data_IF_034925329245
#
_entry.id   IF_034925329245
#
_cell.length_a   1.000
_cell.length_b   1.000
_cell.length_c   1.000
_cell.angle_alpha   90.00
_cell.angle_beta   90.00
_cell.angle_gamma   90.00
#
_symmetry.space_group_name_H-M   'P 1'
#
loop_
_entity.id
_entity.type
_entity.pdbx_description
1 polymer ?
#
# COMPACT_ATOMS: atom_id res chain seq x y z
N UNK A 1 21.13 64.03 40.22
CA UNK A 1 19.81 64.08 41.41
C UNK A 1 19.58 62.54 42.24
N UNK A 2 20.08 61.78 43.04
CA UNK A 2 20.64 61.52 43.94
C UNK A 2 19.51 61.40 45.15
N UNK A 3 18.90 60.19 45.40
CA UNK A 3 18.34 60.23 47.11
C UNK A 3 17.59 58.86 46.93
N UNK A 4 18.59 57.90 47.27
CA UNK A 4 19.25 56.92 48.80
C UNK A 4 18.24 56.66 49.37
N UNK A 5 17.64 55.47 49.71
CA UNK A 5 17.70 55.02 51.24
C UNK A 5 16.31 54.81 52.03
N UNK A 6 15.75 53.21 52.31
CA UNK A 6 16.55 52.53 53.65
C UNK A 6 15.99 51.42 53.77
N UNK A 7 16.53 50.22 54.48
CA UNK A 7 16.11 49.19 54.36
C UNK A 7 15.65 49.38 55.91
N UNK A 8 14.61 48.06 55.94
CA UNK A 8 14.23 47.83 57.68
C UNK A 8 14.03 46.37 57.51
N UNK A 9 15.01 45.90 58.44
CA UNK A 9 14.84 44.46 59.05
C UNK A 9 14.00 44.15 59.92
N UNK A 10 12.86 42.90 60.53
CA UNK A 10 12.99 42.39 61.29
C UNK A 10 11.25 41.98 61.45
N UNK A 11 11.00 40.80 62.26
CA UNK A 11 11.25 39.87 62.60
C UNK A 11 10.60 38.34 62.31
N UNK A 12 11.17 37.41 62.98
CA UNK A 12 11.40 35.78 62.75
C UNK A 12 10.10 35.71 63.57
N UNK A 13 9.29 34.63 63.01
CA UNK A 13 7.80 33.67 63.95
C UNK A 13 8.03 32.40 63.04
N UNK A 14 8.23 31.72 64.01
CA UNK A 14 8.13 30.34 64.08
C UNK A 14 7.38 29.34 63.27
N UNK A 15 7.99 28.41 62.81
CA UNK A 15 7.60 26.98 62.55
C UNK A 15 6.28 26.52 62.36
N UNK A 16 6.26 25.94 61.11
CA UNK A 16 5.36 24.70 60.64
C UNK A 16 6.32 24.36 59.58
N UNK A 17 6.56 22.86 60.21
CA UNK A 17 7.36 21.73 59.07
C UNK A 17 6.41 21.13 58.70
N UNK A 18 6.55 21.98 57.27
CA UNK A 18 5.31 20.97 56.25
C UNK A 18 6.28 19.58 55.32
N UNK A 19 5.90 18.52 55.80
CA UNK A 19 6.26 17.37 55.31
C UNK A 19 5.78 17.06 54.04
N UNK A 20 6.71 17.59 53.07
CA UNK A 20 6.69 16.82 51.67
C UNK A 20 6.49 15.62 51.79
N UNK A 21 5.91 14.90 51.88
CA UNK A 21 5.51 13.54 51.61
C UNK A 21 5.65 13.52 49.67
N UNK A 22 6.68 12.86 49.32
CA UNK A 22 6.98 12.67 48.19
C UNK A 22 6.39 11.27 47.76
N UNK A 23 5.06 11.46 46.84
CA UNK A 23 4.55 11.24 46.30
C UNK A 23 5.51 10.45 45.01
N UNK A 24 5.66 9.18 45.33
CA UNK A 24 6.37 8.43 44.12
C UNK A 24 5.70 7.95 43.29
N UNK A 25 5.03 8.70 42.44
CA UNK A 25 4.15 7.67 41.23
C UNK A 25 5.35 6.75 41.10
N UNK A 26 5.21 5.26 41.38
CA UNK A 26 5.71 4.53 40.58
C UNK A 26 5.22 3.94 39.40
N UNK A 27 5.66 4.37 37.89
CA UNK A 27 5.54 4.00 36.59
C UNK A 27 5.01 2.83 36.72
N UNK A 28 3.81 1.90 36.32
CA UNK A 28 3.50 1.00 36.25
C UNK A 28 4.96 0.33 35.85
N UNK A 29 5.38 -0.97 36.49
CA UNK A 29 6.68 -1.92 35.75
C UNK A 29 5.90 -1.90 34.46
N UNK A 30 6.65 -1.60 33.44
CA UNK A 30 6.59 -2.63 32.74
C UNK A 30 7.00 -3.98 32.53
N UNK A 31 6.40 -4.79 32.54
CA UNK A 31 6.60 -6.32 32.81
C UNK A 31 7.28 -6.40 31.75
N UNK A 32 8.81 -6.41 31.91
CA UNK A 32 9.90 -7.27 31.01
C UNK A 32 8.99 -8.41 30.24
N UNK A 33 8.80 -8.35 29.07
CA UNK A 33 8.49 -9.47 28.18
C UNK A 33 9.36 -10.44 28.20
N UNK A 34 8.74 -11.72 28.65
CA UNK A 34 10.24 -12.39 28.84
C UNK A 34 10.62 -13.25 27.76
N UNK A 35 12.45 -12.71 27.77
CA UNK A 35 13.02 -13.12 26.42
C UNK A 35 12.67 -14.42 25.59
N UNK A 36 11.57 -14.39 24.75
CA UNK A 36 10.86 -15.46 23.70
C UNK A 36 12.49 -16.18 23.61
N UNK A 37 12.58 -17.45 23.90
CA UNK A 37 13.99 -17.95 23.49
C UNK A 37 14.34 -18.32 22.27
N UNK A 38 16.18 -17.59 21.44
CA UNK A 38 15.89 -17.63 20.21
C UNK A 38 15.46 -18.69 19.30
N UNK A 39 15.91 -20.32 20.27
CA UNK A 39 14.79 -21.20 19.46
C UNK A 39 14.30 -21.23 20.33
N UNK A 40 12.86 -22.08 19.78
CA UNK A 40 11.42 -22.54 20.33
C UNK A 40 11.73 -24.54 19.86
N UNK A 41 12.18 -24.87 20.94
CA UNK A 41 12.61 -26.33 21.34
C UNK A 41 11.49 -26.84 21.80
N UNK A 42 10.24 -26.00 21.85
CA UNK A 42 8.82 -26.72 22.05
C UNK A 42 8.22 -27.48 21.37
N UNK A 43 8.77 -27.52 20.14
CA UNK A 43 8.22 -28.05 18.68
C UNK A 43 8.49 -29.06 18.32
N UNK A 44 9.39 -29.65 18.91
CA UNK A 44 10.50 -30.87 18.59
C UNK A 44 9.77 -31.85 19.13
N UNK A 45 10.11 -32.47 17.62
CA UNK A 45 9.54 -33.91 18.29
C UNK A 45 10.82 -34.68 18.23
N UNK A 46 11.14 -35.13 20.06
CA UNK A 46 12.26 -35.97 19.98
C UNK A 46 12.50 -37.63 20.05
N UNK A 47 11.28 -38.05 19.48
CA UNK A 47 10.87 -39.01 19.13
C UNK A 47 11.63 -39.94 17.83
N UNK A 48 11.87 -38.59 16.83
CA UNK A 48 12.52 -38.57 15.87
C UNK A 48 13.80 -38.40 15.88
N UNK A 49 14.50 -39.03 14.67
CA UNK A 49 16.31 -38.35 14.79
C UNK A 49 16.63 -37.67 13.98
N UNK A 50 17.02 -36.51 14.27
CA UNK A 50 17.28 -35.40 13.34
C UNK A 50 18.16 -35.55 12.02
N UNK A 51 19.16 -36.93 12.04
CA UNK A 51 19.64 -37.57 10.76
C UNK A 51 18.90 -38.23 10.02
N UNK A 52 17.79 -38.65 10.41
CA UNK A 52 16.29 -39.36 9.93
C UNK A 52 15.93 -38.66 8.76
N UNK A 53 15.01 -37.85 9.66
CA UNK A 53 14.05 -36.46 9.33
C UNK A 53 14.12 -35.33 9.81
N UNK A 54 15.12 -34.17 9.79
CA UNK A 54 15.30 -32.94 9.90
C UNK A 54 13.83 -32.14 10.44
N UNK A 55 13.15 -32.08 9.53
CA UNK A 55 11.94 -31.49 9.41
C UNK A 55 10.78 -32.46 10.53
N UNK A 56 10.50 -33.27 10.23
CA UNK A 56 9.71 -33.65 11.52
C UNK A 56 10.58 -33.49 12.44
N UNK A 57 11.91 -33.95 12.99
CA UNK A 57 12.17 -33.84 14.29
C UNK A 57 12.03 -31.92 14.67
N UNK A 58 12.78 -31.27 14.05
CA UNK A 58 11.94 -29.67 14.12
C UNK A 58 10.41 -29.34 14.38
N UNK A 59 9.63 -29.96 13.57
CA UNK A 59 8.51 -28.91 13.49
C UNK A 59 7.05 -29.99 13.99
N UNK A 60 7.73 -31.83 14.06
CA UNK A 60 6.90 -32.16 14.37
C UNK A 60 5.76 -32.60 15.58
N UNK A 61 6.56 -32.02 16.64
CA UNK A 61 5.84 -31.78 18.22
C UNK A 61 4.83 -30.89 18.15
N UNK A 62 5.42 -29.47 17.01
CA UNK A 62 4.51 -28.43 17.01
C UNK A 62 3.17 -28.56 15.72
N UNK A 63 3.50 -29.54 14.57
CA UNK A 63 2.43 -30.05 13.61
C UNK A 63 1.35 -30.91 14.43
N UNK A 64 1.86 -32.23 15.52
CA UNK A 64 0.84 -32.54 16.04
C UNK A 64 -0.26 -31.81 17.07
N UNK A 65 0.33 -30.81 17.70
CA UNK A 65 -0.31 -30.39 18.88
C UNK A 65 -1.59 -28.48 18.21
N UNK A 66 -0.88 -28.56 16.82
CA UNK A 66 -1.61 -27.31 16.19
C UNK A 66 -2.53 -27.37 15.23
N UNK A 67 -3.69 -27.26 14.98
CA UNK A 67 -4.39 -27.18 14.34
C UNK A 67 -4.50 -25.96 13.67
N UNK A 68 -5.35 -26.04 12.17
CA UNK A 68 -5.12 -25.00 11.33
C UNK A 68 -6.97 -24.37 11.12
N UNK A 69 -6.86 -22.87 12.06
CA UNK A 69 -8.11 -22.31 12.02
C UNK A 69 -9.09 -22.80 10.72
N UNK A 70 -10.13 -22.56 11.08
CA UNK A 70 -10.82 -23.15 10.04
C UNK A 70 -11.37 -21.96 9.35
N UNK A 71 -10.98 -20.71 9.03
CA UNK A 71 -11.16 -19.91 7.83
C UNK A 71 -9.53 -19.47 7.13
N UNK A 72 -8.69 -20.98 7.57
CA UNK A 72 -7.19 -20.41 7.01
C UNK A 72 -7.12 -22.04 6.13
N UNK A 73 -6.09 -21.78 4.70
CA UNK A 73 -5.97 -22.86 4.03
C UNK A 73 -4.46 -23.40 4.81
N UNK A 74 -3.85 -22.61 5.51
CA UNK A 74 -2.30 -22.64 6.00
C UNK A 74 -2.13 -22.12 7.05
N UNK A 75 -1.20 -22.80 8.18
CA UNK A 75 -0.99 -22.24 9.14
C UNK A 75 0.70 -22.35 9.73
N UNK A 76 1.25 -21.63 9.80
CA UNK A 76 2.77 -21.22 10.47
C UNK A 76 3.33 -20.47 10.77
N UNK A 77 4.25 -20.30 11.39
CA UNK A 77 4.96 -18.78 12.12
C UNK A 77 4.58 -17.58 11.30
N UNK A 78 4.89 -17.37 9.64
CA UNK A 78 4.38 -16.41 9.09
C UNK A 78 3.10 -16.09 9.33
N UNK A 79 1.90 -17.03 9.11
CA UNK A 79 0.90 -16.20 9.50
C UNK A 79 0.86 -16.24 11.39
N UNK A 80 0.88 -16.60 11.86
CA UNK A 80 1.24 -16.28 13.14
C UNK A 80 1.28 -14.86 13.27
N UNK A 81 2.70 -14.54 12.95
CA UNK A 81 3.28 -13.31 13.01
C UNK A 81 2.57 -11.86 12.52
N UNK A 82 1.68 -12.58 11.23
CA UNK A 82 0.74 -11.48 10.35
C UNK A 82 -0.40 -11.56 11.12
N UNK A 83 -1.15 -12.48 11.93
CA UNK A 83 -2.55 -12.55 12.34
C UNK A 83 -2.01 -11.20 13.67
N UNK A 84 -1.07 -11.72 14.92
CA UNK A 84 -0.46 -10.81 15.62
C UNK A 84 -0.26 -9.20 15.10
N UNK A 85 0.53 -9.36 14.22
CA UNK A 85 0.63 -7.91 13.60
C UNK A 85 -0.90 -6.67 13.12
N UNK A 86 -1.44 -7.95 12.71
CA UNK A 86 -2.88 -7.10 12.53
C UNK A 86 -3.63 -6.88 13.50
N UNK A 87 -3.81 -7.82 15.29
CA UNK A 87 -4.45 -7.83 15.75
C UNK A 87 -4.26 -6.29 16.62
N UNK A 88 -2.67 -6.41 16.52
CA UNK A 88 -2.13 -5.00 17.10
C UNK A 88 -2.45 -3.47 16.44
N UNK A 89 -2.48 -3.60 14.59
CA UNK A 89 -2.56 -2.68 14.67
C UNK A 89 -4.01 -2.03 14.75
N UNK A 90 -5.20 -3.02 14.45
CA UNK A 90 -6.60 -3.46 15.06
C UNK A 90 -6.70 -2.35 16.67
N UNK A 91 -5.68 -2.80 17.43
CA UNK A 91 -5.99 -2.72 18.84
C UNK A 91 -5.35 -0.96 18.87
N UNK A 92 -4.38 -0.53 18.24
CA UNK A 92 -4.09 0.90 17.99
C UNK A 92 -5.01 1.73 17.70
N UNK A 93 -5.64 1.56 16.44
CA UNK A 93 -6.50 2.07 15.44
C UNK A 93 -8.31 2.14 16.36
N UNK A 94 -8.90 0.59 17.61
CA UNK A 94 -9.33 0.95 18.80
C UNK A 94 -9.28 1.65 19.61
N UNK A 95 -8.14 2.17 20.17
CA UNK A 95 -7.50 2.92 21.50
C UNK A 95 -8.03 4.56 20.70
N UNK A 96 -7.27 4.88 19.07
CA UNK A 96 -7.22 6.14 18.93
C UNK A 96 -9.09 6.66 18.86
N UNK A 97 -9.49 5.57 18.03
CA UNK A 97 -10.78 5.97 17.46
C UNK A 97 -11.30 6.12 18.44
N UNK A 98 -11.19 6.10 20.17
CA UNK A 98 -11.91 6.05 21.30
C UNK A 98 -11.84 7.70 21.81
N UNK A 99 -10.48 7.69 21.38
CA UNK A 99 -9.88 9.19 21.75
C UNK A 99 -10.13 10.53 21.73
N UNK A 100 -11.07 11.42 22.64
CA UNK A 100 -11.13 12.84 22.08
C UNK A 100 -9.89 13.78 22.37
N UNK A 101 -10.15 14.78 21.72
CA UNK A 101 -9.09 15.90 21.79
C UNK A 101 -7.79 15.22 21.18
N UNK A 102 -7.51 15.08 20.31
CA UNK A 102 -6.56 14.73 19.92
C UNK A 102 -5.86 15.99 18.79
N UNK A 103 -4.40 16.42 19.23
CA UNK A 103 -3.90 17.16 18.21
C UNK A 103 -4.21 17.28 16.93
N UNK A 104 -4.51 19.09 16.51
CA UNK A 104 -4.74 18.90 14.93
C UNK A 104 -3.41 18.67 14.21
N UNK A 105 -3.71 18.03 13.28
CA UNK A 105 -2.31 17.03 12.64
C UNK A 105 -1.44 16.40 12.96
N UNK A 106 -1.94 15.62 14.23
CA UNK A 106 -0.80 14.73 15.08
C UNK A 106 -1.44 13.07 13.78
N UNK A 107 -0.61 12.72 13.97
CA UNK A 107 -0.48 11.33 13.13
C UNK A 107 -1.82 10.34 13.81
N UNK A 108 -2.11 10.54 15.61
CA UNK A 108 -2.98 10.20 16.04
C UNK A 108 -4.55 10.50 15.51
N UNK A 109 -4.57 11.76 15.21
CA UNK A 109 -5.62 12.38 14.57
C UNK A 109 -6.18 11.69 13.71
N UNK A 110 -5.08 12.06 12.24
CA UNK A 110 -5.17 11.44 10.94
C UNK A 110 -5.42 9.80 10.95
N UNK A 111 -5.08 9.47 11.88
CA UNK A 111 -5.26 7.04 11.98
C UNK A 111 -6.77 7.44 12.13
N UNK A 112 -7.45 8.06 13.28
CA UNK A 112 -8.57 8.36 14.01
C UNK A 112 -9.58 8.60 12.73
N UNK A 113 -9.22 9.83 11.85
CA UNK A 113 -10.08 10.01 11.04
C UNK A 113 -10.47 9.66 9.94
N UNK A 114 -9.24 9.22 9.36
CA UNK A 114 -9.92 7.70 8.05
C UNK A 114 -10.62 6.85 8.82
N UNK A 115 -10.25 6.39 9.94
CA UNK A 115 -10.74 5.15 10.07
C UNK A 115 -12.39 5.49 10.21
N UNK A 116 -12.54 6.44 11.07
CA UNK A 116 -14.16 6.89 11.07
C UNK A 116 -14.61 7.56 9.55
N UNK A 117 -13.58 7.66 9.05
CA UNK A 117 -14.46 8.18 7.51
C UNK A 117 -14.84 7.33 6.79
N UNK A 118 -14.07 5.99 6.89
CA UNK A 118 -14.15 5.05 6.03
C UNK A 118 -15.38 4.15 6.71
N UNK A 119 -15.45 4.09 8.07
CA UNK A 119 -16.64 3.68 8.63
C UNK A 119 -18.27 4.55 8.47
N UNK A 120 -18.49 6.15 8.29
CA UNK A 120 -19.06 6.37 7.88
C UNK A 120 -19.99 6.25 6.63
N UNK A 121 -20.84 5.17 6.48
CA UNK A 121 -21.95 4.46 5.21
C UNK A 121 -22.52 5.92 5.15
N UNK A 122 -23.09 6.58 5.55
CA UNK A 122 -24.38 7.06 5.60
C UNK A 122 -23.74 8.40 4.76
N UNK A 123 -22.49 9.02 5.26
CA UNK A 123 -21.73 9.85 4.79
C UNK A 123 -20.99 9.03 3.14
N UNK A 124 -20.62 8.06 2.99
CA UNK A 124 -20.20 8.04 1.57
C UNK A 124 -21.62 7.51 0.87
N UNK A 125 -22.37 7.15 0.98
CA UNK A 125 -23.71 6.70 0.53
C UNK A 125 -23.94 8.64 -0.04
N UNK A 126 -24.37 9.09 0.57
CA UNK A 126 -25.14 10.73 0.40
C UNK A 126 -23.85 11.21 -0.53
N UNK A 127 -22.77 10.87 -0.29
CA UNK A 127 -21.54 11.70 -1.55
C UNK A 127 -21.89 10.83 -2.70
N UNK A 128 -21.90 9.54 -2.60
CA UNK A 128 -21.93 8.42 -4.05
C UNK A 128 -20.55 8.88 -4.54
N UNK A 129 -20.78 9.10 -5.86
CA UNK A 129 -19.26 9.52 -6.81
C UNK A 129 -18.80 10.97 -6.85
N UNK A 130 -19.46 11.76 -6.27
CA UNK A 130 -19.14 12.92 -6.30
C UNK A 130 -17.77 13.19 -5.53
N UNK A 131 -17.14 12.55 -5.08
CA UNK A 131 -15.87 12.88 -4.44
C UNK A 131 -14.92 12.50 -5.42
N UNK A 132 -15.11 12.07 -6.97
CA UNK A 132 -14.23 11.71 -7.98
C UNK A 132 -14.24 12.45 -9.14
N UNK A 133 -15.63 13.50 -8.67
CA UNK A 133 -15.56 13.83 -10.08
C UNK A 133 -15.31 15.04 -11.04
N UNK A 134 -14.51 15.53 -10.06
CA UNK A 134 -13.14 16.74 -11.15
C UNK A 134 -12.06 15.43 -11.69
N UNK A 135 -11.80 13.86 -11.90
CA UNK A 135 -11.31 13.20 -11.99
C UNK A 135 -12.02 12.74 -13.63
N UNK A 136 -13.55 12.57 -13.30
CA UNK A 136 -14.09 11.88 -14.59
C UNK A 136 -14.27 13.14 -15.61
N UNK A 137 -14.45 14.70 -14.56
CA UNK A 137 -14.37 15.54 -15.86
C UNK A 137 -13.20 16.09 -16.05
N UNK A 138 -11.94 15.66 -15.91
CA UNK A 138 -10.43 15.57 -16.41
C UNK A 138 -10.09 14.60 -17.79
N UNK A 139 -10.97 13.24 -17.50
CA UNK A 139 -11.44 12.34 -18.46
C UNK A 139 -11.80 12.97 -19.69
N UNK A 140 -13.10 13.49 -19.26
CA UNK A 140 -14.05 13.69 -20.54
C UNK A 140 -13.46 14.77 -20.93
N UNK A 141 -12.60 16.00 -20.53
CA UNK A 141 -12.61 17.02 -21.08
C UNK A 141 -11.18 16.77 -21.92
N UNK A 142 -10.58 15.66 -22.34
CA UNK A 142 -9.83 15.15 -23.03
C UNK A 142 -9.84 15.44 -24.24
N UNK A 143 -9.11 16.37 -25.33
CA UNK A 143 -9.03 17.15 -26.24
C UNK A 143 -8.34 15.61 -27.67
N UNK A 144 -7.92 15.00 -27.24
CA UNK A 144 -7.38 13.75 -28.16
C UNK A 144 -6.28 12.86 -27.62
N UNK A 145 -5.85 12.24 -28.68
CA UNK A 145 -4.80 11.14 -28.14
C UNK A 145 -3.55 12.19 -27.33
N UNK A 146 -3.15 12.89 -28.07
CA UNK A 146 -1.95 14.14 -27.88
C UNK A 146 -2.24 14.26 -26.20
N UNK A 147 -3.53 14.38 -25.47
CA UNK A 147 -3.31 14.38 -23.86
C UNK A 147 -3.15 13.53 -22.85
N UNK A 148 -2.87 12.16 -23.65
CA UNK A 148 -2.84 10.94 -23.26
C UNK A 148 -1.82 10.81 -21.97
N UNK A 149 -0.42 11.42 -22.62
CA UNK A 149 0.32 11.71 -21.40
C UNK A 149 0.24 12.64 -20.01
N UNK A 150 -0.68 13.53 -20.15
CA UNK A 150 -1.18 14.03 -19.07
C UNK A 150 -2.26 13.50 -18.30
N UNK A 151 -2.86 12.49 -18.87
CA UNK A 151 -3.81 11.66 -18.02
C UNK A 151 -3.56 10.42 -17.47
N UNK A 152 -2.66 10.06 -18.08
CA UNK A 152 -1.69 8.98 -17.29
C UNK A 152 -0.49 9.32 -16.44
N UNK A 153 -0.30 10.70 -16.45
CA UNK A 153 0.34 11.60 -15.26
C UNK A 153 -0.48 11.62 -14.31
N UNK A 154 -1.39 12.24 -14.53
CA UNK A 154 -2.40 12.10 -13.39
C UNK A 154 -2.95 11.23 -12.74
N UNK A 155 -3.43 10.22 -13.78
CA UNK A 155 -4.00 8.83 -13.37
C UNK A 155 -2.87 8.12 -11.91
N UNK A 156 -1.44 8.58 -12.26
CA UNK A 156 -0.29 8.20 -11.62
C UNK A 156 -0.51 8.04 -10.26
N UNK A 157 -0.58 9.59 -10.32
CA UNK A 157 -1.15 10.52 -8.63
C UNK A 157 -1.82 10.18 -7.93
N UNK A 158 -3.17 9.95 -9.22
CA UNK A 158 -4.17 9.63 -8.15
C UNK A 158 -4.22 8.19 -7.59
N UNK A 159 -3.16 7.16 -8.09
CA UNK A 159 -2.58 5.79 -7.87
C UNK A 159 -3.99 4.98 -8.50
N UNK A 160 -4.31 5.63 -10.24
CA UNK A 160 -5.47 4.76 -10.85
C UNK A 160 -3.97 4.05 -12.06
N UNK A 161 -5.02 3.01 -12.26
CA UNK A 161 -4.13 2.26 -13.09
C UNK A 161 -4.07 2.26 -14.49
N UNK A 162 -2.84 2.50 -15.34
CA UNK A 162 -3.05 3.09 -16.41
C UNK A 162 -1.96 2.01 -17.27
N UNK A 163 -1.72 2.18 -18.78
CA UNK A 163 -1.25 1.28 -19.58
C UNK A 163 0.35 1.27 -19.52
N UNK A 164 0.80 2.56 -18.58
CA UNK A 164 2.29 2.61 -18.51
C UNK A 164 2.45 3.10 -17.09
N UNK A 165 2.50 1.52 -16.55
CA UNK A 165 3.43 1.79 -15.26
C UNK A 165 4.64 2.40 -14.85
N UNK A 166 4.69 3.14 -13.52
CA UNK A 166 5.89 3.83 -13.49
C UNK A 166 6.26 3.72 -12.08
N UNK A 167 7.18 3.70 -11.70
CA UNK A 167 8.28 3.31 -10.24
C UNK A 167 9.33 3.76 -10.13
N UNK A 168 9.89 4.27 -8.77
CA UNK A 168 11.51 4.36 -8.34
C UNK A 168 11.58 3.29 -7.90
N UNK A 169 13.18 2.53 -7.69
CA UNK A 169 13.75 1.91 -7.19
C UNK A 169 15.24 1.70 -7.06
N UNK A 170 15.95 1.33 -6.54
CA UNK A 170 17.58 1.16 -6.72
C UNK A 170 17.75 0.69 -8.32
N UNK A 171 18.37 1.01 -8.99
CA UNK A 171 18.97 0.33 -9.93
C UNK A 171 19.43 -0.79 -10.00
N UNK A 172 19.18 -1.71 -10.70
CA UNK A 172 19.25 -3.84 -10.46
C UNK A 172 20.75 -3.53 -10.82
N UNK A 173 21.65 -2.17 -11.28
CA UNK A 173 23.28 -3.04 -11.84
C UNK A 173 24.03 -1.68 -11.10
N UNK A 174 23.31 -0.43 -10.60
CA UNK A 174 24.13 0.39 -9.80
C UNK A 174 23.26 0.60 -8.35
N UNK A 175 23.33 0.03 -7.47
CA UNK A 175 22.84 -0.21 -6.29
C UNK A 175 23.08 0.97 -5.56
N UNK A 176 23.75 1.64 -5.74
CA UNK A 176 24.05 3.38 -4.90
C UNK A 176 23.50 4.29 -5.63
N UNK A 177 22.63 3.87 -6.33
CA UNK A 177 21.44 5.31 -6.94
C UNK A 177 20.52 4.70 -7.38
N UNK A 178 19.05 5.58 -7.38
CA UNK A 178 18.03 5.02 -7.48
C UNK A 178 17.50 5.57 -8.82
N UNK A 179 16.43 4.42 -9.81
CA UNK A 179 16.12 4.80 -10.99
C UNK A 179 14.59 5.03 -11.13
N UNK A 180 14.06 5.28 -12.32
CA UNK A 180 12.73 5.55 -12.66
C UNK A 180 12.63 4.18 -13.89
N UNK A 181 11.54 3.28 -13.43
CA UNK A 181 11.53 1.87 -13.72
C UNK A 181 9.89 2.47 -14.11
N UNK A 182 9.91 2.06 -16.12
CA UNK A 182 8.89 1.53 -16.13
C UNK A 182 8.35 0.82 -16.96
N UNK A 183 7.31 -0.10 -16.76
CA UNK A 183 6.38 -1.61 -17.19
C UNK A 183 5.12 -1.56 -17.57
N UNK A 184 4.89 -2.07 -18.61
CA UNK A 184 3.21 -2.89 -19.14
C UNK A 184 2.57 -2.58 -17.61
N UNK A 185 1.40 -2.24 -17.98
CA UNK A 185 0.05 -2.19 -16.78
C UNK A 185 -0.76 -2.41 -17.86
N UNK A 186 -2.16 -1.42 -17.12
CA UNK A 186 -3.24 -1.06 -17.47
C UNK A 186 -4.31 -2.48 -17.54
N UNK A 187 -4.58 -3.39 -16.89
CA UNK A 187 -5.24 -4.56 -16.92
C UNK A 187 -6.05 -4.28 -15.54
N UNK A 188 -6.99 -4.75 -15.23
CA UNK A 188 -8.17 -4.81 -14.02
C UNK A 188 -8.09 -6.12 -13.65
N UNK A 189 -8.37 -7.00 -14.37
CA UNK A 189 -7.55 -8.73 -13.88
C UNK A 189 -6.12 -8.97 -13.45
N UNK A 190 -5.51 -9.72 -12.51
CA UNK A 190 -4.12 -9.83 -12.30
C UNK A 190 -2.86 -9.88 -13.08
N UNK A 191 -3.51 -10.62 -14.27
CA UNK A 191 -2.03 -10.49 -15.36
C UNK A 191 -2.90 -10.81 -16.65
N UNK A 192 -2.39 -10.92 -17.73
CA UNK A 192 -2.86 -11.24 -19.24
C UNK A 192 -3.56 -12.67 -19.47
N UNK A 193 -2.92 -13.51 -18.78
CA UNK A 193 -3.07 -15.05 -18.73
C UNK A 193 -4.95 -15.34 -18.31
N UNK A 194 -5.16 -14.43 -17.23
CA UNK A 194 -6.63 -14.23 -17.37
C UNK A 194 -7.78 -13.41 -18.30
N UNK A 195 -6.81 -12.74 -19.54
CA UNK A 195 -7.69 -12.57 -20.83
C UNK A 195 -7.85 -13.45 -21.65
N UNK A 196 -6.47 -14.74 -21.98
CA UNK A 196 -6.24 -15.31 -23.21
C UNK A 196 -6.66 -16.61 -22.88
N UNK A 197 -6.50 -17.32 -21.18
CA UNK A 197 -7.04 -18.23 -21.16
C UNK A 197 -8.67 -18.37 -21.73
N UNK A 198 -8.63 -20.42 -21.92
CA UNK A 198 -10.41 -20.50 -22.68
C UNK A 198 -9.98 -21.52 -21.58
N UNK A 199 -10.09 -21.75 -21.16
CA UNK A 199 -10.40 -22.96 -19.93
C UNK A 199 -12.20 -22.40 -19.23
N UNK A 200 -12.59 -23.15 -18.37
CA UNK A 200 -14.03 -22.90 -17.95
C UNK A 200 -14.47 -21.75 -16.75
N UNK A 201 -12.93 -21.94 -15.66
CA UNK A 201 -12.55 -21.28 -14.57
C UNK A 201 -12.09 -19.89 -15.14
N UNK A 202 -11.51 -19.74 -16.19
CA UNK A 202 -11.09 -18.32 -16.70
C UNK A 202 -12.19 -17.77 -17.48
N UNK A 203 -13.18 -17.99 -18.41
CA UNK A 203 -14.23 -18.06 -18.93
C UNK A 203 -15.16 -17.14 -17.68
N UNK A 204 -15.24 -18.02 -16.52
CA UNK A 204 -16.39 -17.25 -15.38
C UNK A 204 -15.27 -16.33 -14.91
N UNK A 205 -14.55 -15.82 -14.71
CA UNK A 205 -13.72 -14.63 -14.32
C UNK A 205 -13.82 -14.00 -15.32
N UNK A 206 -14.01 -14.05 -16.64
CA UNK A 206 -13.76 -12.77 -17.69
C UNK A 206 -15.56 -12.27 -17.32
N UNK A 207 -16.11 -13.45 -17.48
CA UNK A 207 -17.45 -13.06 -17.36
C UNK A 207 -17.94 -12.24 -16.04
N UNK A 208 -17.62 -12.68 -15.09
CA UNK A 208 -17.58 -12.11 -13.67
C UNK A 208 -17.23 -10.63 -13.92
N UNK A 209 -15.84 -10.57 -14.44
CA UNK A 209 -15.23 -8.96 -14.55
C UNK A 209 -16.30 -8.14 -15.33
N UNK A 210 -16.90 -8.50 -16.12
CA UNK A 210 -17.37 -7.93 -17.28
C UNK A 210 -19.14 -7.14 -16.68
N UNK A 211 -19.07 -8.23 -15.65
CA UNK A 211 -20.72 -8.42 -14.94
C UNK A 211 -20.07 -6.82 -13.96
N UNK A 212 -18.68 -6.85 -12.86
CA UNK A 212 -18.53 -5.94 -11.98
C UNK A 212 -18.55 -4.98 -12.81
N UNK A 213 -17.35 -4.45 -14.10
CA UNK A 213 -17.40 -3.38 -15.03
C UNK A 213 -18.62 -2.84 -15.62
N UNK A 214 -19.80 -3.20 -15.98
CA UNK A 214 -21.34 -3.28 -15.53
C UNK A 214 -21.83 -2.41 -14.66
N UNK A 215 -21.98 -3.17 -13.38
CA UNK A 215 -22.58 -2.73 -12.24
C UNK A 215 -21.34 -1.26 -11.89
N UNK A 216 -20.44 -1.02 -12.21
CA UNK A 216 -19.75 -0.10 -11.85
C UNK A 216 -20.24 1.19 -13.10
N UNK A 217 -20.58 1.10 -14.40
CA UNK A 217 -21.13 2.39 -14.51
C UNK A 217 -22.34 2.87 -14.48
N UNK A 218 -23.37 1.64 -14.06
CA UNK A 218 -24.28 1.77 -13.88
C UNK A 218 -24.48 2.30 -12.37
N UNK A 219 -23.66 2.01 -11.40
CA UNK A 219 -23.42 3.12 -10.02
C UNK A 219 -23.12 4.24 -10.38
N UNK A 220 -22.11 4.71 -11.19
CA UNK A 220 -21.92 6.21 -11.84
C UNK A 220 -22.71 6.64 -12.78
N UNK A 221 -24.21 5.77 -12.75
CA UNK A 221 -25.29 6.80 -13.73
C UNK A 221 -25.02 6.85 -14.95
N UNK A 222 -23.73 6.23 -15.42
CA UNK A 222 -23.25 6.38 -17.25
C UNK A 222 -23.91 6.05 -18.30
N UNK A 223 -24.56 6.32 -19.01
CA UNK A 223 -25.64 5.95 -20.41
C UNK A 223 -25.08 4.59 -20.63
N UNK A 224 -25.52 3.36 -21.15
CA UNK A 224 -24.63 2.16 -21.89
C UNK A 224 -23.76 1.65 -21.14
N UNK A 225 -23.68 1.46 -19.69
CA UNK A 225 -23.36 1.00 -19.03
C UNK A 225 -22.29 -0.91 -19.43
N UNK A 226 -22.94 -1.38 -20.09
CA UNK A 226 -23.04 -2.86 -20.40
C UNK A 226 -21.89 -2.77 -21.98
N UNK A 227 -22.42 -1.56 -22.93
CA UNK A 227 -21.18 -0.93 -24.32
C UNK A 227 -20.33 -0.88 -23.95
N UNK A 228 -20.26 0.23 -22.85
CA UNK A 228 -18.72 0.72 -22.29
C UNK A 228 -18.20 -0.46 -21.24
N UNK A 229 -18.40 -1.16 -20.66
CA UNK A 229 -17.88 -2.41 -20.14
C UNK A 229 -17.17 -3.54 -21.02
N UNK A 230 -17.95 -3.89 -22.09
CA UNK A 230 -17.21 -4.52 -23.18
C UNK A 230 -16.30 -3.61 -23.92
N UNK A 231 -16.59 -2.67 -23.80
CA UNK A 231 -15.17 -1.81 -24.63
C UNK A 231 -14.20 -1.60 -23.97
N UNK A 232 -14.34 -1.68 -22.44
CA UNK A 232 -12.95 -1.84 -21.35
C UNK A 232 -12.36 -2.86 -21.72
N UNK A 233 -13.19 -4.10 -21.53
CA UNK A 233 -12.68 -5.10 -21.73
C UNK A 233 -12.18 -5.85 -22.86
N UNK A 234 -12.26 -5.31 -23.87
CA UNK A 234 -11.80 -5.31 -25.07
C UNK A 234 -10.73 -4.54 -25.23
N UNK A 235 -10.47 -3.83 -24.99
CA UNK A 235 -9.25 -2.71 -24.81
C UNK A 235 -8.05 -3.90 -23.93
N UNK A 236 -8.49 -3.88 -22.59
CA UNK A 236 -7.68 -4.70 -21.92
C UNK A 236 -7.27 -6.21 -22.23
N UNK A 237 -7.82 -6.92 -22.83
CA UNK A 237 -7.33 -8.26 -23.65
C UNK A 237 -6.75 -7.69 -24.88
N UNK A 238 -6.95 -6.83 -25.96
CA UNK A 238 -6.15 -6.21 -26.88
C UNK A 238 -4.31 -5.78 -26.06
N UNK A 239 -4.40 -5.14 -24.90
CA UNK A 239 -2.99 -4.75 -23.90
C UNK A 239 -2.77 -5.95 -23.37
N UNK A 240 -3.56 -6.89 -22.97
CA UNK A 240 -3.23 -8.13 -22.37
C UNK A 240 -2.51 -9.07 -23.53
N UNK A 241 -3.03 -9.35 -24.71
CA UNK A 241 -2.39 -9.99 -25.82
C UNK A 241 -1.12 -9.48 -25.74
N UNK A 242 -0.15 -8.33 -26.19
CA UNK A 242 0.81 -7.67 -26.24
C UNK A 242 1.70 -7.61 -24.97
N UNK A 243 1.33 -7.82 -23.86
CA UNK A 243 1.80 -8.08 -22.71
C UNK A 243 3.15 -8.91 -22.42
N UNK A 244 4.22 -9.20 -21.74
CA UNK A 244 4.80 -10.08 -21.30
C UNK A 244 4.50 -11.12 -20.72
N UNK A 245 4.70 -12.64 -20.38
CA UNK A 245 4.49 -13.50 -20.19
C UNK A 245 5.02 -13.40 -18.66
N UNK A 246 4.51 -14.29 -17.25
CA UNK A 246 5.20 -13.90 -16.09
C UNK A 246 6.44 -14.88 -16.00
N UNK A 247 6.38 -15.99 -17.03
CA UNK A 247 7.96 -16.20 -17.17
C UNK A 247 9.07 -15.30 -17.42
N UNK A 248 8.37 -14.43 -18.89
CA UNK A 248 8.99 -13.78 -18.89
C UNK A 248 9.48 -12.26 -18.02
N UNK A 249 8.61 -11.75 -17.24
CA UNK A 249 8.70 -10.91 -16.58
C UNK A 249 9.66 -11.25 -15.20
N UNK A 250 9.91 -12.44 -14.66
CA UNK A 250 11.05 -12.84 -14.06
C UNK A 250 12.19 -12.69 -14.61
N UNK A 251 12.70 -12.86 -15.68
CA UNK A 251 14.02 -12.36 -16.24
C UNK A 251 14.64 -11.28 -16.06
N UNK A 252 15.60 -11.29 -14.97
CA UNK A 252 15.94 -10.05 -14.30
C UNK A 252 17.25 -9.31 -15.69
N UNK A 253 17.26 -10.18 -16.76
CA UNK A 253 18.19 -9.55 -17.79
C UNK A 253 17.75 -8.94 -18.75
N UNK A 254 16.60 -9.46 -19.00
CA UNK A 254 15.30 -9.14 -20.03
C UNK A 254 14.92 -7.93 -19.81
N UNK A 255 14.48 -8.18 -18.01
CA UNK A 255 13.76 -6.57 -17.71
C UNK A 255 14.66 -5.43 -17.20
N UNK A 256 15.95 -5.57 -17.78
CA UNK A 256 16.89 -4.28 -17.32
C UNK A 256 17.04 -3.70 -18.76
N UNK A 257 16.09 -3.09 -19.45
CA UNK A 257 16.71 -1.81 -20.92
C UNK A 257 16.52 -0.71 -20.51
N UNK A 258 18.14 -0.19 -20.16
CA UNK A 258 18.32 1.38 -19.96
C UNK A 258 17.97 2.09 -21.18
N UNK A 259 17.25 2.74 -20.93
CA UNK A 259 17.50 3.66 -22.04
C UNK A 259 17.69 5.51 -22.06
N UNK A 260 18.04 6.17 -22.82
CA UNK A 260 17.70 7.60 -22.74
C UNK A 260 16.14 8.29 -22.57
N UNK A 261 15.91 9.37 -22.82
CA UNK A 261 14.74 10.02 -22.76
C UNK A 261 14.64 10.70 -24.27
N UNK A 262 15.62 10.46 -25.61
CA UNK A 262 15.67 10.09 -26.41
C UNK A 262 14.69 8.75 -27.43
N UNK A 263 15.56 7.67 -26.71
CA UNK A 263 14.64 6.72 -26.85
C UNK A 263 13.57 6.30 -26.26
N UNK A 264 13.56 6.97 -25.09
CA UNK A 264 11.93 6.91 -24.57
C UNK A 264 10.90 7.36 -25.64
N UNK A 265 11.25 8.51 -25.91
CA UNK A 265 9.81 9.06 -27.04
C UNK A 265 10.20 8.37 -28.27
N UNK A 266 11.06 7.92 -28.78
CA UNK A 266 10.95 7.12 -30.06
C UNK A 266 10.40 5.79 -29.70
N UNK A 267 10.55 4.94 -28.71
CA UNK A 267 9.20 4.39 -27.98
C UNK A 267 7.67 4.36 -27.57
N UNK A 268 7.49 5.60 -27.53
CA UNK A 268 6.38 5.93 -26.99
C UNK A 268 5.89 7.56 -28.10
N UNK A 269 5.61 7.05 -28.91
CA UNK A 269 5.75 8.22 -30.17
C UNK A 269 4.49 8.79 -30.29
N UNK A 270 3.28 8.09 -29.52
CA UNK A 270 1.71 8.75 -29.46
C UNK A 270 1.74 9.30 -28.21
N UNK A 271 2.43 9.50 -27.31
CA UNK A 271 2.76 9.83 -25.54
C UNK A 271 3.58 11.04 -25.32
N UNK A 272 2.97 12.28 -24.97
CA UNK A 272 3.90 13.02 -24.97
C UNK A 272 4.00 13.01 -23.53
N UNK A 273 5.73 12.13 -23.51
CA UNK A 273 6.53 11.96 -23.10
C UNK A 273 7.34 12.64 -21.75
N UNK A 274 7.57 14.11 -22.28
CA UNK A 274 8.23 15.26 -21.10
C UNK A 274 7.17 15.37 -20.55
N UNK A 275 5.89 15.89 -20.67
CA UNK A 275 4.60 15.88 -20.31
C UNK A 275 4.16 15.29 -18.86
N UNK A 276 4.51 13.95 -19.87
CA UNK A 276 4.33 12.79 -18.54
C UNK A 276 5.28 12.84 -17.83
N UNK A 277 6.68 12.83 -17.96
CA UNK A 277 7.61 12.92 -17.01
C UNK A 277 7.80 14.10 -15.97
N UNK A 278 7.14 15.21 -16.44
CA UNK A 278 7.02 16.89 -15.69
C UNK A 278 6.32 16.07 -14.77
N UNK A 279 5.07 16.21 -15.01
CA UNK A 279 3.53 15.78 -13.64
C UNK A 279 4.18 14.89 -12.73
N UNK A 280 5.16 13.44 -13.26
CA UNK A 280 5.18 12.83 -11.96
C UNK A 280 6.40 12.92 -11.19
N UNK A 281 7.17 14.55 -11.34
CA UNK A 281 8.19 14.88 -11.01
C UNK A 281 9.48 14.76 -11.22
N UNK A 282 10.01 13.44 -12.43
CA UNK A 282 10.78 12.74 -12.64
C UNK A 282 11.49 13.36 -13.77
N UNK A 283 11.10 14.66 -14.25
CA UNK A 283 11.90 15.70 -15.67
C UNK A 283 13.30 15.92 -15.40
N UNK A 284 13.78 15.87 -14.03
CA UNK A 284 15.40 16.26 -14.28
C UNK A 284 16.63 14.50 -14.71
N UNK A 285 15.64 13.79 -14.60
CA UNK A 285 16.27 12.17 -15.19
C UNK A 285 16.59 12.09 -16.65
N UNK A 286 17.44 11.66 -16.62
CA UNK A 286 18.19 11.68 -18.22
C UNK A 286 18.45 9.68 -18.43
N UNK A 287 18.10 8.97 -17.89
CA UNK A 287 17.83 7.75 -18.33
C UNK A 287 16.60 7.08 -17.51
N UNK A 288 16.48 6.05 -18.16
CA UNK A 288 14.98 5.54 -17.64
C UNK A 288 15.20 3.80 -17.62
N UNK A 289 14.88 3.10 -16.90
CA UNK A 289 14.89 1.43 -17.26
C UNK A 289 13.16 0.94 -17.38
N UNK A 290 13.23 0.35 -18.78
CA UNK A 290 12.17 -0.14 -19.55
C UNK A 290 12.28 -2.10 -19.34
N UNK A 291 11.15 -2.30 -18.85
CA UNK A 291 11.37 -3.27 -18.28
C UNK A 291 10.90 -4.35 -19.14
N UNK A 292 9.91 -3.82 -20.22
CA UNK A 292 9.44 -4.62 -21.24
C UNK A 292 9.00 -3.18 -22.72
N UNK A 293 10.33 -3.35 -23.48
CA UNK A 293 10.46 -2.99 -24.36
C UNK A 293 9.63 -2.96 -26.07
N UNK A 294 9.26 -4.04 -26.10
CA UNK A 294 7.97 -4.45 -26.96
C UNK A 294 7.20 -4.86 -27.02
#
# INVERSE_FOLDING_TARGET
MMKTSKTYLQPIGTGSLILLSTLFTQAPDRAVAAEKPILDTQGWNREVRPQDDFFAFANGGWIQKTEIPADKTRWGSFVMLHEESRDAVQAIIDELSAQEGLSQGSDAQKIRDLYRSFLDEEGINQRGIQPVSDMLDAITDLGGKESFGEVWAMASRWGITHPLGAYINQDARESTRYAVYLTQSGLGLPDRDYYIMDDERSKGLQEAYRQMLTSLFEAAKLDGAKARAERVYALEASLASKQWTRVENRDRLKTYNKNSRAELRALLPALDVDRYLEINGVASESDFIIRQPS
#
